data_IF_026280153363
#
_entry.id   IF_026280153363
#
_cell.length_a   1.000
_cell.length_b   1.000
_cell.length_c   1.000
_cell.angle_alpha   90.00
_cell.angle_beta   90.00
_cell.angle_gamma   90.00
#
_symmetry.space_group_name_H-M   'P 1'
#
loop_
_entity.id
_entity.type
_entity.pdbx_description
1 polymer ?
#
# COMPACT_ATOMS: atom_id res chain seq x y z
N UNK A 1 -8.14 -59.92 29.07
CA UNK A 1 -7.90 -58.55 29.87
C UNK A 1 -8.52 -57.70 29.22
N UNK A 2 -9.59 -56.49 29.20
CA UNK A 2 -9.42 -55.47 30.31
C UNK A 2 -9.25 -54.33 29.37
N UNK A 3 -10.11 -53.33 29.69
CA UNK A 3 -11.24 -52.75 30.20
C UNK A 3 -12.55 -51.84 29.87
N UNK A 4 -13.62 -52.13 30.61
CA UNK A 4 -15.16 -52.01 30.49
C UNK A 4 -15.72 -51.82 31.92
N UNK A 5 -16.03 -50.67 31.88
CA UNK A 5 -16.88 -49.74 32.80
C UNK A 5 -17.45 -48.32 32.46
N UNK A 6 -18.38 -47.63 32.99
CA UNK A 6 -19.98 -48.23 33.52
C UNK A 6 -20.68 -46.48 33.23
N UNK A 7 -21.67 -46.33 32.93
CA UNK A 7 -22.54 -45.62 33.62
C UNK A 7 -24.09 -45.39 32.94
N UNK A 8 -24.92 -45.52 33.87
CA UNK A 8 -26.33 -45.72 33.91
C UNK A 8 -27.10 -44.69 33.81
N UNK A 9 -28.23 -44.80 33.31
CA UNK A 9 -29.75 -44.36 33.62
C UNK A 9 -30.18 -43.36 33.85
N UNK A 10 -31.11 -42.99 32.55
CA UNK A 10 -32.60 -42.28 32.59
C UNK A 10 -33.26 -42.19 33.72
N UNK A 11 -34.45 -41.24 33.85
CA UNK A 11 -35.71 -40.86 32.75
C UNK A 11 -36.63 -39.74 33.17
N UNK A 12 -37.36 -39.56 32.12
CA UNK A 12 -38.55 -39.07 32.68
C UNK A 12 -38.89 -37.83 31.29
N UNK A 13 -39.76 -38.14 30.82
CA UNK A 13 -40.67 -37.39 29.40
C UNK A 13 -41.85 -37.75 30.59
N UNK A 14 -42.93 -36.23 30.59
CA UNK A 14 -44.05 -36.29 30.35
C UNK A 14 -44.98 -35.30 30.10
N UNK A 15 -45.64 -35.60 28.61
CA UNK A 15 -46.80 -34.50 28.30
C UNK A 15 -47.74 -34.03 28.95
N UNK A 16 -48.99 -33.65 28.55
CA UNK A 16 -49.57 -33.03 27.43
C UNK A 16 -50.38 -32.07 26.91
N UNK A 17 -51.16 -32.10 25.81
CA UNK A 17 -51.56 -31.50 24.57
C UNK A 17 -53.14 -30.41 25.29
N UNK A 18 -53.53 -29.34 24.13
CA UNK A 18 -54.94 -28.96 23.66
C UNK A 18 -54.92 -27.31 24.46
N UNK A 19 -55.89 -26.66 23.80
CA UNK A 19 -56.63 -26.33 23.23
C UNK A 19 -57.11 -24.99 22.74
N UNK A 20 -57.89 -24.45 21.64
CA UNK A 20 -58.36 -23.15 20.83
C UNK A 20 -58.72 -22.63 21.96
N UNK A 21 -58.96 -20.67 21.55
CA UNK A 21 -60.17 -19.75 21.65
C UNK A 21 -59.76 -18.23 21.31
N UNK A 22 -60.59 -17.89 20.68
CA UNK A 22 -60.77 -16.10 20.33
C UNK A 22 -61.31 -15.75 21.53
N UNK A 23 -61.04 -14.31 21.79
CA UNK A 23 -62.37 -13.23 22.43
C UNK A 23 -61.25 -11.67 23.31
N UNK A 24 -61.74 -10.76 22.46
CA UNK A 24 -61.36 -9.76 22.78
C UNK A 24 -61.73 -8.55 24.25
N UNK A 25 -60.99 -8.25 25.08
CA UNK A 25 -61.25 -6.62 25.85
C UNK A 25 -60.47 -6.24 26.25
N UNK A 26 -60.30 -4.87 25.84
CA UNK A 26 -59.58 -3.52 26.64
C UNK A 26 -60.27 -3.20 27.94
N UNK A 27 -59.22 -3.23 28.77
CA UNK A 27 -59.11 -2.51 29.80
C UNK A 27 -58.14 -1.38 29.96
N UNK A 28 -58.09 0.09 29.65
CA UNK A 28 -57.06 0.75 30.10
C UNK A 28 -57.24 1.14 31.53
N UNK A 29 -55.73 0.84 31.83
CA UNK A 29 -54.92 1.37 33.33
C UNK A 29 -53.55 2.42 32.96
N UNK A 30 -53.85 3.29 33.19
CA UNK A 30 -52.92 4.65 33.17
C UNK A 30 -51.87 4.28 33.77
N UNK A 31 -50.56 4.68 33.49
CA UNK A 31 -49.28 5.29 33.56
C UNK A 31 -48.84 5.14 35.58
N UNK A 32 -47.87 4.57 36.12
CA UNK A 32 -47.11 5.52 36.97
C UNK A 32 -45.58 4.83 36.15
N UNK A 33 -44.88 5.83 35.87
CA UNK A 33 -43.47 6.23 35.92
C UNK A 33 -42.79 5.39 36.73
N UNK A 34 -41.83 4.36 36.28
CA UNK A 34 -40.39 4.20 37.08
C UNK A 34 -39.61 3.23 36.43
N UNK A 35 -39.29 2.78 35.35
CA UNK A 35 -38.69 2.12 34.70
C UNK A 35 -37.24 2.55 34.53
N UNK A 36 -36.39 2.42 35.12
CA UNK A 36 -34.51 2.48 35.02
C UNK A 36 -34.47 1.52 33.34
N UNK A 37 -34.27 2.33 32.68
CA UNK A 37 -33.73 2.41 31.26
C UNK A 37 -32.27 0.80 31.43
N UNK A 38 -33.65 -0.12 30.54
CA UNK A 38 -32.41 -0.99 30.44
C UNK A 38 -31.75 -0.33 29.40
N UNK A 39 -29.85 -0.65 29.16
CA UNK A 39 -29.71 -0.61 27.96
C UNK A 39 -29.48 -1.65 27.11
N UNK A 40 -30.25 -1.47 26.25
CA UNK A 40 -29.77 -2.43 25.05
C UNK A 40 -28.32 -2.84 25.11
N UNK A 41 -28.23 -4.25 25.12
CA UNK A 41 -26.54 -4.39 24.70
C UNK A 41 -26.01 -3.47 23.30
N UNK A 42 -25.49 -2.86 23.42
CA UNK A 42 -24.56 -2.24 21.86
C UNK A 42 -24.32 -3.49 21.52
N UNK A 43 -24.48 -3.90 20.24
CA UNK A 43 -23.77 -5.04 19.71
C UNK A 43 -22.22 -4.67 19.52
N UNK A 44 -21.71 -5.11 19.42
CA UNK A 44 -20.32 -5.14 19.31
C UNK A 44 -19.55 -4.09 18.21
N UNK A 45 -19.64 -2.78 18.13
CA UNK A 45 -19.16 -2.41 17.29
C UNK A 45 -18.08 -2.76 16.95
N UNK A 46 -17.66 -3.49 15.45
CA UNK A 46 -16.69 -3.73 14.77
C UNK A 46 -16.37 -2.89 14.50
N UNK A 47 -14.14 -2.68 15.48
CA UNK A 47 -13.82 -2.08 15.39
C UNK A 47 -12.65 -1.81 13.99
N UNK A 48 -13.44 -0.91 13.60
CA UNK A 48 -12.86 -0.62 12.08
C UNK A 48 -11.03 0.23 12.81
N UNK A 49 -10.54 0.11 11.91
CA UNK A 49 -9.38 0.96 12.24
C UNK A 49 -8.97 2.55 12.23
N UNK A 50 -8.54 3.06 12.45
CA UNK A 50 -8.96 5.16 12.17
C UNK A 50 -8.13 5.06 10.96
N UNK A 51 -8.29 5.75 10.37
CA UNK A 51 -7.91 6.42 9.06
C UNK A 51 -6.28 6.96 9.21
N UNK A 52 -5.67 7.14 10.35
CA UNK A 52 -4.53 6.82 10.55
C UNK A 52 -4.08 5.98 10.49
N UNK A 53 -3.94 5.10 11.45
CA UNK A 53 -3.47 3.61 11.75
C UNK A 53 -3.61 2.71 10.66
N UNK A 54 -5.19 2.40 9.56
CA UNK A 54 -5.04 2.37 8.54
C UNK A 54 -3.97 2.61 7.72
N UNK A 55 -3.62 4.16 7.47
CA UNK A 55 -2.82 4.42 6.54
C UNK A 55 -1.51 4.34 6.70
N UNK A 56 -0.49 4.11 8.57
CA UNK A 56 0.62 3.80 8.74
C UNK A 56 0.21 2.05 8.21
N UNK A 57 -0.58 1.36 8.24
CA UNK A 57 -0.58 -0.54 7.97
C UNK A 57 -0.03 0.15 6.51
N UNK A 58 -0.66 0.75 5.65
CA UNK A 58 -0.60 0.78 4.29
C UNK A 58 0.97 1.03 3.63
N UNK A 59 1.35 2.52 4.78
CA UNK A 59 2.72 2.51 4.19
C UNK A 59 3.69 1.36 4.85
N UNK A 60 3.59 0.29 5.78
CA UNK A 60 4.44 -0.60 6.18
C UNK A 60 4.37 -2.24 5.28
N UNK A 61 2.95 -2.06 4.50
CA UNK A 61 2.66 -3.10 3.12
C UNK A 61 3.84 -2.26 2.50
N UNK A 62 3.60 -1.15 1.70
CA UNK A 62 4.71 -0.89 1.09
C UNK A 62 5.77 -0.66 1.52
N UNK A 63 6.63 -1.12 2.13
CA UNK A 63 8.07 -0.68 3.09
C UNK A 63 7.99 -2.13 2.17
N UNK A 64 7.09 -3.30 2.92
CA UNK A 64 7.56 -4.75 2.86
C UNK A 64 7.83 -5.12 1.40
N UNK A 65 6.68 -4.38 0.56
CA UNK A 65 6.65 -4.71 -0.67
C UNK A 65 8.23 -4.07 -1.37
N UNK A 66 8.85 -3.32 -1.10
CA UNK A 66 9.67 -3.09 -1.55
C UNK A 66 11.10 -3.39 -1.09
N UNK A 67 10.87 -4.08 0.10
CA UNK A 67 12.19 -4.72 0.47
C UNK A 67 11.63 -6.09 -0.33
N UNK A 68 11.13 -6.68 -0.61
CA UNK A 68 10.69 -7.68 -1.42
C UNK A 68 11.67 -7.97 -2.91
N UNK A 69 11.56 -6.65 -3.31
CA UNK A 69 12.04 -6.24 -5.01
C UNK A 69 13.44 -6.83 -4.07
N UNK A 70 14.08 -5.58 -3.16
CA UNK A 70 15.28 -6.36 -3.03
C UNK A 70 15.78 -7.94 -2.63
N UNK A 71 15.07 -8.61 -1.99
CA UNK A 71 15.20 -9.97 -1.86
C UNK A 71 15.04 -10.73 -3.45
N UNK A 72 13.93 -10.41 -4.41
CA UNK A 72 13.97 -10.89 -5.68
C UNK A 72 15.65 -10.48 -6.26
N UNK A 73 16.09 -9.69 -5.96
CA UNK A 73 17.33 -9.55 -6.98
C UNK A 73 18.45 -10.22 -6.44
N UNK A 74 18.46 -10.42 -5.09
CA UNK A 74 19.48 -11.21 -4.25
C UNK A 74 19.02 -12.74 -4.65
N UNK A 75 17.87 -13.16 -5.00
CA UNK A 75 17.78 -14.24 -5.25
C UNK A 75 17.83 -14.71 -6.66
N UNK A 76 17.88 -13.59 -7.40
CA UNK A 76 18.48 -14.03 -9.04
C UNK A 76 20.14 -13.64 -8.79
N UNK A 77 20.39 -12.75 -8.38
CA UNK A 77 22.29 -13.06 -8.12
C UNK A 77 23.20 -14.38 -7.57
N UNK A 78 22.07 -15.30 -6.74
CA UNK A 78 22.56 -15.91 -6.15
C UNK A 78 22.04 -17.58 -6.98
N UNK A 79 20.86 -17.68 -7.80
CA UNK A 79 20.78 -18.26 -8.42
C UNK A 79 21.92 -17.97 -9.98
N UNK A 80 22.07 -17.21 -10.26
CA UNK A 80 23.36 -17.09 -11.21
C UNK A 80 24.42 -17.41 -10.77
N UNK A 81 25.01 -16.67 -9.45
CA UNK A 81 26.49 -17.59 -8.47
C UNK A 81 25.91 -19.34 -8.73
N UNK A 82 25.10 -20.20 -8.36
CA UNK A 82 24.50 -20.87 -8.11
C UNK A 82 24.59 -21.61 -9.54
N UNK A 83 24.35 -21.27 -10.84
CA UNK A 83 24.46 -22.30 -12.15
C UNK A 83 26.38 -22.00 -12.55
N UNK A 84 27.00 -21.14 -12.49
CA UNK A 84 28.26 -21.05 -12.37
C UNK A 84 29.38 -21.54 -11.49
N UNK A 85 28.92 -21.84 -10.30
CA UNK A 85 29.97 -22.58 -8.82
C UNK A 85 29.03 -23.58 -8.16
N UNK A 86 29.86 -24.72 -7.52
CA UNK A 86 29.22 -25.85 -7.01
C UNK A 86 29.27 -25.41 -5.31
N UNK A 87 29.65 -24.16 -5.04
CA UNK A 87 29.88 -23.29 -3.79
C UNK A 87 28.05 -23.71 -2.90
N UNK A 88 28.33 -24.54 -2.53
CA UNK A 88 27.78 -25.25 -1.03
C UNK A 88 27.21 -23.58 -0.36
N UNK A 89 28.04 -22.65 0.46
CA UNK A 89 26.87 -22.03 0.95
C UNK A 89 26.35 -21.55 0.18
N UNK A 90 26.54 -21.07 -1.15
CA UNK A 90 25.76 -19.91 -2.08
C UNK A 90 24.74 -20.68 -1.99
N UNK A 91 24.36 -21.70 -2.66
CA UNK A 91 22.96 -22.78 -2.17
C UNK A 91 22.10 -23.03 -0.86
N UNK A 92 23.43 -22.95 -0.15
CA UNK A 92 22.13 -22.19 1.20
C UNK A 92 21.69 -21.51 1.38
N UNK A 93 22.27 -20.16 1.37
CA UNK A 93 22.15 -18.59 1.32
C UNK A 93 20.75 -19.10 0.42
N UNK A 94 21.03 -19.27 -1.40
CA UNK A 94 19.53 -19.30 -1.67
C UNK A 94 18.51 -19.67 -1.31
N UNK A 95 18.42 -20.87 -0.79
CA UNK A 95 17.16 -21.84 -0.54
C UNK A 95 17.20 -20.92 1.04
N UNK A 96 17.96 -20.27 2.06
CA UNK A 96 17.16 -19.47 2.87
C UNK A 96 16.47 -17.97 2.64
N UNK A 97 17.03 -17.83 1.83
CA UNK A 97 16.33 -16.23 0.86
C UNK A 97 15.23 -16.73 0.61
N UNK A 98 15.15 -17.49 0.06
CA UNK A 98 13.73 -18.29 -1.30
C UNK A 98 12.74 -18.23 0.24
N UNK A 99 13.18 -19.08 1.12
CA UNK A 99 12.43 -19.61 2.44
C UNK A 99 11.70 -18.10 2.94
N UNK A 100 12.73 -17.50 3.10
CA UNK A 100 11.97 -15.68 3.51
C UNK A 100 11.58 -14.97 3.03
N UNK A 101 11.83 -15.07 1.47
CA UNK A 101 11.31 -14.16 0.71
C UNK A 101 9.69 -14.78 0.21
N UNK A 102 9.18 -16.24 0.61
CA UNK A 102 8.26 -16.56 0.74
C UNK A 102 7.14 -16.25 2.28
N UNK A 103 7.75 -16.48 3.09
CA UNK A 103 7.24 -16.24 4.31
C UNK A 103 6.65 -14.72 4.12
N UNK A 104 7.28 -14.07 3.38
CA UNK A 104 7.22 -12.55 3.56
C UNK A 104 5.97 -12.08 2.24
N UNK A 105 6.22 -12.66 1.49
CA UNK A 105 5.11 -12.56 0.54
C UNK A 105 4.04 -13.30 0.90
N UNK A 106 3.59 -14.22 1.78
CA UNK A 106 2.73 -14.65 2.60
C UNK A 106 1.99 -13.73 3.55
N UNK A 107 2.70 -12.99 4.47
CA UNK A 107 2.85 -11.64 5.17
C UNK A 107 1.95 -11.04 4.35
N UNK A 108 2.58 -10.39 3.22
CA UNK A 108 1.96 -9.33 2.73
C UNK A 108 0.70 -9.33 2.13
N UNK A 109 0.47 -10.64 1.26
CA UNK A 109 -0.35 -10.71 0.96
C UNK A 109 -1.62 -10.70 2.43
N UNK A 110 -1.44 -11.28 3.48
CA UNK A 110 -2.36 -11.23 4.89
C UNK A 110 -2.71 -10.18 5.46
N UNK A 111 -1.59 -8.88 5.13
CA UNK A 111 -1.84 -8.01 5.33
C UNK A 111 -2.47 -7.10 4.39
N UNK A 112 -2.85 -7.09 3.22
CA UNK A 112 -3.63 -6.71 2.41
C UNK A 112 -5.03 -7.51 2.60
N UNK A 113 -5.15 -8.90 2.74
CA UNK A 113 -6.28 -9.50 3.36
C UNK A 113 -7.22 -8.41 4.58
N UNK A 114 -5.91 -8.28 5.69
CA UNK A 114 -6.28 -7.52 6.70
C UNK A 114 -7.48 -6.52 6.65
N UNK A 115 -6.61 -5.91 5.85
CA UNK A 115 -6.31 -4.48 5.10
C UNK A 115 -8.18 -3.85 4.24
N UNK A 116 -8.57 -4.86 3.27
CA UNK A 116 -9.66 -5.05 3.03
C UNK A 116 -10.58 -5.44 3.93
N UNK A 117 -10.53 -6.67 4.69
CA UNK A 117 -11.71 -6.73 5.62
C UNK A 117 -11.85 -5.70 6.65
N UNK A 118 -10.94 -4.22 6.78
CA UNK A 118 -11.13 -3.35 7.53
C UNK A 118 -12.09 -2.35 6.25
N UNK A 119 -11.67 -2.19 5.51
CA UNK A 119 -12.39 -1.33 4.31
C UNK A 119 -13.59 -2.21 3.99
N UNK A 120 -13.83 -2.90 3.91
CA UNK A 120 -15.24 -3.67 3.68
C UNK A 120 -15.84 -3.48 4.94
N UNK A 121 -15.49 -3.35 6.04
CA UNK A 121 -16.55 -3.07 7.37
C UNK A 121 -17.20 -1.55 7.68
N UNK A 122 -16.06 -0.61 7.00
CA UNK A 122 -15.84 0.48 7.05
C UNK A 122 -17.16 1.09 6.12
N UNK A 123 -17.75 1.99 7.33
CA UNK A 123 -19.33 2.90 6.70
C UNK A 123 -19.05 3.82 6.97
N UNK A 124 -17.91 4.79 7.37
CA UNK A 124 -18.16 6.29 7.55
C UNK A 124 -17.33 6.93 6.48
N UNK A 125 -16.95 7.98 6.32
CA UNK A 125 -16.44 8.98 4.91
C UNK A 125 -15.33 8.41 4.82
N UNK A 126 -14.35 7.78 5.72
CA UNK A 126 -13.00 7.15 4.94
C UNK A 126 -13.13 5.76 4.03
N UNK A 127 -14.34 4.93 3.98
CA UNK A 127 -14.52 3.65 3.01
C UNK A 127 -13.57 4.09 1.57
N UNK A 128 -14.05 5.13 1.07
CA UNK A 128 -13.52 5.19 -0.21
C UNK A 128 -12.06 5.87 -0.37
N UNK A 129 -11.16 6.35 0.20
CA UNK A 129 -10.12 6.06 0.93
C UNK A 129 -9.58 4.90 0.83
N UNK A 130 -9.76 3.98 2.23
CA UNK A 130 -9.18 2.53 2.36
C UNK A 130 -9.30 1.63 1.29
N UNK A 131 -10.86 1.61 0.73
CA UNK A 131 -11.33 0.53 -0.48
C UNK A 131 -9.71 0.92 -1.95
N UNK A 132 -9.74 2.49 -2.04
CA UNK A 132 -8.78 2.89 -3.03
C UNK A 132 -7.10 1.97 -2.87
N UNK A 133 -6.69 2.52 -1.27
CA UNK A 133 -5.68 2.09 -0.71
C UNK A 133 -5.77 0.33 -0.73
N UNK A 134 -6.46 -0.09 -0.51
CA UNK A 134 -6.12 -1.77 -0.91
C UNK A 134 -6.11 -1.95 -2.50
N UNK A 135 -6.69 -1.42 -3.22
CA UNK A 135 -6.62 -1.95 -4.36
C UNK A 135 -5.78 -1.36 -5.22
N UNK A 136 -4.61 -0.44 -4.90
CA UNK A 136 -3.60 0.25 -5.15
C UNK A 136 -2.77 -0.47 -4.92
N UNK A 137 -2.36 -1.40 -3.24
CA UNK A 137 -1.77 -2.19 -2.53
C UNK A 137 -2.18 -3.68 -3.40
N UNK A 138 -3.36 -3.94 -3.91
CA UNK A 138 -3.07 -5.44 -4.47
C UNK A 138 -2.58 -5.53 -6.05
N UNK A 139 -2.72 -4.43 -6.81
CA UNK A 139 -2.36 -4.12 -8.07
C UNK A 139 -0.72 -4.10 -7.94
N UNK A 140 -0.30 -3.50 -7.17
CA UNK A 140 0.96 -3.37 -6.87
C UNK A 140 2.08 -4.36 -6.31
N UNK A 141 1.32 -5.10 -5.37
CA UNK A 141 1.73 -6.50 -5.04
C UNK A 141 1.79 -7.89 -6.43
N UNK A 142 0.55 -7.83 -6.84
CA UNK A 142 0.88 -8.40 -8.07
C UNK A 142 1.65 -7.80 -9.26
N UNK A 143 2.08 -6.87 -9.43
CA UNK A 143 3.20 -6.33 -10.36
C UNK A 143 4.49 -7.08 -9.61
N UNK A 144 4.91 -6.80 -8.53
CA UNK A 144 5.84 -7.58 -7.97
C UNK A 144 5.52 -9.16 -8.32
N UNK A 145 5.16 -9.84 -7.83
CA UNK A 145 4.75 -11.37 -8.25
C UNK A 145 5.04 -11.67 -9.56
N UNK A 146 4.27 -11.00 -10.28
CA UNK A 146 4.24 -11.31 -11.48
C UNK A 146 6.33 -11.06 -12.30
N UNK A 147 6.58 -10.14 -11.62
CA UNK A 147 8.40 -10.10 -11.44
C UNK A 147 9.12 -10.59 -11.50
N UNK A 148 8.76 -11.65 -10.16
CA UNK A 148 9.07 -12.53 -9.16
C UNK A 148 8.99 -14.10 -10.43
N UNK A 149 7.71 -14.14 -10.66
CA UNK A 149 7.36 -15.11 -11.79
C UNK A 149 7.91 -14.96 -12.80
N UNK A 150 8.28 -13.78 -13.35
CA UNK A 150 9.19 -13.91 -15.01
C UNK A 150 10.41 -14.33 -13.94
N UNK A 151 11.21 -13.60 -13.13
CA UNK A 151 12.54 -14.10 -12.89
C UNK A 151 12.94 -15.29 -13.05
N UNK A 152 12.09 -16.24 -11.81
CA UNK A 152 11.99 -18.14 -11.72
C UNK A 152 11.87 -18.55 -12.88
N UNK A 153 11.20 -17.93 -13.97
CA UNK A 153 10.52 -18.76 -14.96
C UNK A 153 12.17 -19.01 -15.77
N UNK A 154 12.82 -17.68 -15.99
CA UNK A 154 13.97 -17.35 -16.31
C UNK A 154 14.73 -18.22 -16.14
N UNK A 155 15.16 -18.40 -14.83
CA UNK A 155 16.11 -19.13 -13.96
C UNK A 155 15.73 -20.60 -14.66
N UNK A 156 14.85 -21.16 -14.29
CA UNK A 156 13.98 -22.59 -15.10
C UNK A 156 14.64 -22.62 -16.19
N UNK A 157 14.48 -22.17 -17.18
CA UNK A 157 14.97 -22.79 -18.08
C UNK A 157 16.68 -22.81 -18.80
N UNK A 158 17.14 -21.79 -17.66
CA UNK A 158 18.61 -21.58 -17.51
C UNK A 158 19.22 -22.67 -16.54
N UNK A 159 18.45 -23.35 -16.09
CA UNK A 159 18.62 -24.66 -15.25
C UNK A 159 18.34 -26.02 -16.08
N UNK A 160 17.52 -25.61 -16.62
CA UNK A 160 16.79 -27.07 -17.65
C UNK A 160 18.23 -26.86 -19.07
N UNK A 161 18.79 -25.99 -19.77
CA UNK A 161 19.72 -25.93 -20.44
C UNK A 161 21.16 -26.70 -19.76
N UNK A 162 21.37 -26.18 -18.57
CA UNK A 162 22.44 -26.76 -18.06
C UNK A 162 22.68 -27.88 -17.78
N UNK A 163 21.20 -28.80 -17.25
CA UNK A 163 21.19 -30.16 -17.30
C UNK A 163 21.25 -30.59 -18.22
N UNK A 164 20.96 -30.10 -20.05
CA UNK A 164 20.86 -30.88 -21.43
C UNK A 164 22.53 -30.83 -21.81
N UNK A 165 23.02 -29.64 -21.23
CA UNK A 165 24.49 -29.77 -21.64
C UNK A 165 25.60 -30.24 -20.68
N UNK A 166 25.26 -30.67 -19.60
CA UNK A 166 26.01 -31.46 -18.54
C UNK A 166 25.52 -32.96 -19.21
N UNK A 167 24.00 -33.10 -19.63
CA UNK A 167 23.83 -34.76 -20.00
C UNK A 167 24.72 -34.92 -21.26
N UNK A 168 24.43 -33.98 -22.22
CA UNK A 168 25.68 -34.29 -23.63
C UNK A 168 27.09 -34.54 -22.98
N UNK A 169 27.68 -34.00 -22.25
CA UNK A 169 29.20 -34.21 -21.97
C UNK A 169 29.28 -35.69 -21.77
N UNK A 170 28.18 -36.57 -20.92
CA UNK A 170 27.96 -37.53 -20.36
C UNK A 170 28.04 -38.70 -21.89
N UNK A 171 26.72 -38.29 -22.91
CA UNK A 171 26.45 -39.10 -23.90
C UNK A 171 26.61 -38.21 -25.06
N UNK A 172 27.56 -38.14 -25.49
CA UNK A 172 28.08 -37.07 -26.98
C UNK A 172 26.88 -37.37 -28.05
N UNK A 173 26.67 -38.54 -28.22
CA UNK A 173 25.94 -39.62 -29.40
C UNK A 173 24.09 -39.19 -29.20
N UNK A 174 23.81 -38.47 -28.07
CA UNK A 174 22.37 -38.29 -27.74
C UNK A 174 21.98 -37.07 -28.85
N UNK A 175 20.72 -37.59 -29.21
CA UNK A 175 20.00 -36.86 -30.16
C UNK A 175 19.66 -35.42 -29.14
N UNK A 176 18.95 -34.32 -30.00
CA UNK A 176 18.72 -33.44 -29.56
C UNK A 176 17.29 -33.84 -29.01
N UNK A 177 16.38 -34.62 -29.13
CA UNK A 177 15.33 -35.20 -28.66
C UNK A 177 15.25 -35.77 -27.36
N UNK A 178 16.80 -36.53 -27.07
CA UNK A 178 16.65 -37.43 -25.78
C UNK A 178 17.43 -36.72 -24.87
N UNK A 179 18.22 -35.14 -25.20
CA UNK A 179 18.99 -34.53 -24.29
C UNK A 179 17.55 -33.49 -23.78
N UNK A 180 16.64 -33.05 -24.33
CA UNK A 180 15.35 -32.76 -23.92
C UNK A 180 14.83 -33.76 -23.09
N UNK A 181 14.32 -34.58 -23.56
CA UNK A 181 13.47 -35.44 -22.33
C UNK A 181 14.41 -36.11 -21.09
N UNK A 182 16.04 -35.46 -21.42
CA UNK A 182 16.51 -35.38 -19.97
C UNK A 182 16.74 -34.62 -19.24
N UNK A 183 16.63 -33.24 -19.89
CA UNK A 183 16.47 -32.14 -19.32
C UNK A 183 14.90 -31.76 -18.27
N UNK A 184 13.90 -32.75 -18.52
CA UNK A 184 12.62 -32.75 -18.42
C UNK A 184 12.39 -34.13 -17.36
N UNK A 185 13.10 -34.76 -17.27
CA UNK A 185 13.42 -36.39 -16.90
C UNK A 185 13.49 -36.18 -15.40
N UNK A 186 13.16 -36.78 -14.71
CA UNK A 186 12.78 -36.91 -13.12
C UNK A 186 14.25 -37.05 -12.19
N UNK A 187 15.55 -36.51 -12.26
CA UNK A 187 17.13 -37.27 -12.02
C UNK A 187 16.58 -37.24 -10.39
N UNK A 188 15.23 -36.95 -9.81
CA UNK A 188 15.62 -37.48 -8.45
C UNK A 188 15.73 -39.24 -8.27
N UNK A 189 14.86 -39.37 -9.16
CA UNK A 189 14.50 -40.96 -9.54
C UNK A 189 15.87 -41.91 -9.74
N UNK A 190 15.57 -42.81 -8.08
CA UNK A 190 17.31 -43.38 -8.47
C UNK A 190 17.17 -44.10 -9.50
N UNK A 191 16.12 -44.81 -10.33
CA UNK A 191 16.10 -45.39 -11.66
C UNK A 191 16.46 -45.44 -12.28
N UNK A 192 16.32 -43.81 -12.80
CA UNK A 192 16.57 -42.88 -14.13
C UNK A 192 18.08 -42.29 -13.92
N UNK A 193 18.51 -42.31 -12.75
CA UNK A 193 20.03 -41.82 -12.60
C UNK A 193 20.64 -43.02 -12.43
N UNK A 194 20.13 -44.52 -12.33
CA UNK A 194 21.27 -45.81 -12.46
C UNK A 194 21.09 -46.66 -13.96
N UNK A 195 20.34 -45.75 -14.51
CA UNK A 195 20.15 -46.33 -16.17
C UNK A 195 20.89 -45.49 -16.77
N UNK A 196 21.17 -43.82 -16.41
CA UNK A 196 21.96 -43.29 -17.06
C UNK A 196 23.68 -43.52 -16.54
N UNK A 197 23.61 -44.00 -15.51
CA UNK A 197 25.35 -44.22 -14.87
C UNK A 197 25.41 -45.86 -15.78
N UNK A 198 24.45 -47.06 -16.22
CA UNK A 198 25.19 -48.09 -16.66
C UNK A 198 25.63 -47.87 -17.82
N UNK A 199 25.06 -47.07 -19.32
CA UNK A 199 25.21 -46.21 -20.42
C UNK A 199 26.33 -46.05 -20.80
N UNK A 200 27.45 -45.09 -19.04
CA UNK A 200 28.47 -44.74 -19.30
C UNK A 200 29.04 -45.37 -17.94
N UNK A 201 29.67 -45.90 -17.84
CA UNK A 201 30.68 -46.13 -16.76
C UNK A 201 31.73 -45.66 -16.27
N UNK A 202 32.64 -44.56 -16.69
CA UNK A 202 33.23 -43.55 -16.48
C UNK A 202 33.18 -43.02 -15.24
N UNK A 203 34.56 -42.75 -14.52
CA UNK A 203 34.27 -42.02 -13.07
C UNK A 203 34.11 -40.46 -13.37
N UNK A 204 34.10 -39.94 -14.69
CA UNK A 204 33.68 -38.44 -15.06
C UNK A 204 32.13 -38.48 -15.23
N UNK A 205 31.44 -39.51 -15.63
CA UNK A 205 30.16 -39.62 -15.63
C UNK A 205 28.90 -39.78 -14.55
N UNK A 206 29.91 -40.53 -13.13
CA UNK A 206 29.08 -40.51 -12.06
C UNK A 206 29.46 -38.94 -11.47
N UNK A 207 30.51 -37.72 -11.68
CA UNK A 207 30.41 -36.91 -11.25
C UNK A 207 29.25 -36.05 -11.88
N UNK A 208 29.54 -35.95 -13.34
CA UNK A 208 28.73 -35.14 -14.18
C UNK A 208 27.15 -35.37 -13.85
N UNK A 209 26.52 -36.94 -13.56
CA UNK A 209 25.30 -37.26 -13.36
C UNK A 209 24.90 -36.69 -11.81
N UNK A 210 25.66 -37.07 -11.27
CA UNK A 210 25.94 -36.08 -9.34
C UNK A 210 25.41 -34.19 -9.85
N UNK A 211 25.73 -33.85 -10.46
CA UNK A 211 25.35 -32.68 -11.00
C UNK A 211 24.48 -32.47 -11.57
N UNK A 212 23.82 -32.92 -12.83
CA UNK A 212 22.60 -33.42 -13.06
C UNK A 212 21.82 -33.46 -12.01
N UNK A 213 21.56 -34.15 -11.19
CA UNK A 213 20.91 -34.51 -10.14
C UNK A 213 20.99 -33.13 -9.42
N UNK A 214 22.14 -32.88 -8.97
CA UNK A 214 21.85 -31.26 -8.04
C UNK A 214 21.06 -30.38 -8.65
N UNK A 215 21.27 -30.28 -9.69
CA UNK A 215 20.63 -28.78 -10.95
C UNK A 215 19.38 -29.26 -10.92
N UNK A 216 18.86 -30.38 -11.23
CA UNK A 216 17.51 -31.36 -10.94
C UNK A 216 16.29 -30.61 -10.04
N UNK A 217 17.27 -30.43 -8.66
CA UNK A 217 16.71 -30.45 -7.26
C UNK A 217 16.54 -29.07 -7.25
N UNK A 218 17.44 -28.17 -7.70
CA UNK A 218 17.37 -27.07 -7.97
C UNK A 218 16.11 -26.47 -8.70
N UNK A 219 16.27 -27.23 -10.34
CA UNK A 219 14.55 -26.88 -10.71
C UNK A 219 13.47 -27.49 -10.00
N UNK A 220 13.65 -28.19 -10.02
CA UNK A 220 11.92 -28.60 -8.82
C UNK A 220 11.49 -27.62 -7.54
N UNK A 221 12.58 -26.78 -6.77
CA UNK A 221 12.33 -26.01 -5.92
C UNK A 221 11.99 -24.69 -6.55
N UNK A 222 12.40 -24.37 -8.29
CA UNK A 222 11.80 -22.98 -8.98
C UNK A 222 10.38 -23.59 -9.35
N UNK A 223 10.50 -24.35 -9.87
CA UNK A 223 9.22 -25.07 -10.16
C UNK A 223 7.95 -24.67 -8.85
N UNK A 224 8.06 -25.26 -8.15
CA UNK A 224 7.10 -25.19 -6.49
C UNK A 224 7.29 -23.77 -6.23
N UNK A 225 8.65 -22.82 -6.26
CA UNK A 225 8.21 -21.42 -6.03
C UNK A 225 7.06 -20.88 -7.20
N UNK A 226 7.52 -21.08 -8.12
CA UNK A 226 6.47 -20.29 -9.30
C UNK A 226 4.94 -20.99 -8.81
N UNK A 227 4.82 -22.31 -8.77
CA UNK A 227 3.07 -22.73 -8.28
C UNK A 227 2.35 -21.52 -7.12
N UNK A 228 3.96 -21.85 -5.71
CA UNK A 228 2.92 -20.78 -4.88
C UNK A 228 3.16 -19.20 -5.07
N UNK A 229 3.90 -18.74 -5.60
CA UNK A 229 3.72 -17.30 -6.74
C UNK A 229 2.47 -17.19 -7.37
N UNK A 230 2.11 -18.52 -8.22
CA UNK A 230 0.83 -18.02 -8.95
C UNK A 230 -0.31 -18.69 -8.08
N UNK A 231 -0.37 -18.91 -6.89
CA UNK A 231 -1.45 -19.52 -5.94
C UNK A 231 -1.81 -17.82 -5.37
N UNK A 232 -0.68 -17.50 -5.08
CA UNK A 232 -1.08 -16.13 -4.24
C UNK A 232 -1.21 -14.92 -5.06
N UNK A 233 -1.06 -15.09 -6.58
CA UNK A 233 -1.09 -13.71 -7.49
C UNK A 233 -3.03 -14.28 -8.04
N UNK A 234 -3.45 -15.10 -8.06
CA UNK A 234 -4.73 -15.45 -7.84
C UNK A 234 -6.03 -15.63 -6.87
N UNK A 235 -4.85 -15.21 -5.55
CA UNK A 235 -5.79 -15.33 -4.27
C UNK A 235 -6.13 -13.58 -4.13
N UNK A 236 -4.96 -12.95 -5.32
CA UNK A 236 -5.34 -10.89 -5.34
C UNK A 236 -6.82 -10.56 -6.08
N UNK A 237 -6.82 -11.89 -7.01
CA UNK A 237 -7.84 -11.39 -7.84
C UNK A 237 -9.05 -11.53 -7.12
N UNK A 238 -9.50 -12.02 -5.63
CA UNK A 238 -10.43 -11.71 -4.90
C UNK A 238 -10.74 -10.95 -3.68
N UNK A 239 -9.69 -10.06 -3.92
CA UNK A 239 -9.39 -9.09 -3.14
C UNK A 239 -9.87 -7.42 -3.73
N UNK A 240 -10.68 -6.89 -5.10
CA UNK A 240 -10.93 -6.70 -5.62
C UNK A 240 -12.33 -6.09 -4.64
N UNK A 241 -12.48 -4.80 -3.82
CA UNK A 241 -13.65 -4.20 -3.14
C UNK A 241 -14.51 -4.16 -3.97
N UNK A 242 -15.79 -4.67 -4.00
CA UNK A 242 -16.47 -3.83 -4.61
C UNK A 242 -17.50 -2.70 -4.08
N UNK A 243 -16.95 -1.74 -5.17
CA UNK A 243 -17.39 -0.72 -4.91
C UNK A 243 -19.18 -0.33 -4.75
N UNK A 244 -19.73 -0.19 -3.26
CA UNK A 244 -21.22 0.24 -3.86
C UNK A 244 -21.41 1.33 -4.25
N UNK A 245 -22.50 1.70 -5.50
CA UNK A 245 -22.75 2.55 -6.01
C UNK A 245 -23.81 3.05 -4.81
N UNK A 246 -22.98 3.98 -3.96
CA UNK A 246 -23.18 5.10 -3.16
C UNK A 246 -22.51 5.46 -1.86
N UNK A 247 -21.29 6.44 -2.00
CA UNK A 247 -21.20 7.52 -1.66
C UNK A 247 -20.41 8.86 -2.57
N UNK A 248 -20.90 9.12 -3.35
CA UNK A 248 -19.96 9.93 -4.40
C UNK A 248 -19.74 11.54 -3.72
N UNK A 249 -19.89 11.78 -2.16
CA UNK A 249 -19.49 12.65 -1.76
C UNK A 249 -18.54 12.78 -0.72
N UNK A 250 -17.45 11.94 -0.92
CA UNK A 250 -15.71 11.79 -0.37
C UNK A 250 -15.04 12.37 -1.72
N UNK A 251 -15.46 12.41 -2.77
CA UNK A 251 -13.95 12.93 -3.75
C UNK A 251 -13.91 14.46 -4.30
N UNK A 252 -15.36 14.88 -3.31
CA UNK A 252 -15.10 16.58 -3.27
C UNK A 252 -14.18 16.99 -2.19
N UNK A 253 -14.18 16.49 -1.24
CA UNK A 253 -13.29 17.04 0.24
C UNK A 253 -11.95 16.85 0.00
N UNK A 254 -11.64 15.84 -0.83
CA UNK A 254 -9.98 15.39 -0.87
C UNK A 254 -9.68 16.59 -2.09
N UNK A 255 -10.45 16.75 -3.20
CA UNK A 255 -10.01 17.62 -3.93
C UNK A 255 -9.69 19.21 -3.50
N UNK A 256 -10.86 19.14 -2.55
CA UNK A 256 -10.79 20.49 -1.53
C UNK A 256 -9.32 20.77 -0.61
N UNK A 257 -9.22 19.63 -0.36
CA UNK A 257 -8.03 19.40 0.80
C UNK A 257 -6.48 19.55 -0.51
N UNK A 258 -6.09 18.85 -1.30
CA UNK A 258 -4.97 19.82 -2.47
C UNK A 258 -5.30 21.23 -2.73
N UNK A 259 -6.65 21.74 -3.34
CA UNK A 259 -6.47 23.16 -3.35
C UNK A 259 -6.09 24.23 -1.89
N UNK A 260 -5.87 23.57 -1.09
CA UNK A 260 -5.36 24.07 0.22
C UNK A 260 -4.06 24.39 0.09
N UNK A 261 -3.56 23.31 -0.51
CA UNK A 261 -1.70 23.37 -0.56
C UNK A 261 -1.69 24.31 -1.20
N UNK A 262 -2.50 24.50 -2.56
CA UNK A 262 -2.21 25.54 -3.94
C UNK A 262 -2.10 26.70 -3.35
N UNK A 263 -3.43 27.04 -2.75
CA UNK A 263 -3.77 28.70 -2.06
C UNK A 263 -3.08 28.74 -0.81
N UNK A 264 -1.97 28.37 -0.21
CA UNK A 264 -1.23 28.21 0.91
C UNK A 264 -0.09 29.15 0.26
N UNK A 265 0.54 28.71 -0.89
CA UNK A 265 1.52 29.54 -1.65
C UNK A 265 1.34 30.81 -2.41
N UNK A 266 -0.90 30.49 -2.87
CA UNK A 266 -0.77 32.23 -3.11
C UNK A 266 -1.08 33.02 -2.06
N UNK A 267 -1.23 32.98 -0.84
CA UNK A 267 -1.30 33.73 0.54
C UNK A 267 -0.37 33.64 0.82
N UNK A 268 1.10 32.89 0.80
CA UNK A 268 2.47 33.72 0.84
C UNK A 268 3.12 34.84 0.57
N UNK A 269 2.64 34.23 -0.98
CA UNK A 269 2.66 35.54 -2.16
C UNK A 269 1.83 36.99 -2.25
N UNK A 270 0.73 36.86 -1.84
CA UNK A 270 -0.22 37.65 -1.22
C UNK A 270 0.31 38.69 0.15
N UNK A 271 0.72 38.01 1.26
CA UNK A 271 1.54 38.29 2.00
C UNK A 271 3.14 39.24 1.71
N UNK A 272 3.67 38.89 0.65
CA UNK A 272 5.02 39.26 0.36
C UNK A 272 4.28 40.88 -0.33
N UNK A 273 3.23 40.54 -1.28
CA UNK A 273 3.12 41.70 -2.46
C UNK A 273 2.54 42.96 -1.26
N UNK A 274 2.02 42.13 -0.41
CA UNK A 274 1.35 43.55 0.70
C UNK A 274 2.08 44.06 1.61
N UNK A 275 3.32 43.54 1.94
CA UNK A 275 4.57 44.00 2.85
C UNK A 275 5.24 44.73 1.52
N UNK A 276 5.54 44.43 0.63
CA UNK A 276 6.28 45.24 -0.21
C UNK A 276 5.51 46.68 -0.55
N UNK A 277 4.20 46.71 -1.06
CA UNK A 277 3.29 47.98 -1.17
C UNK A 277 3.43 49.12 -0.17
N UNK A 278 3.49 48.44 1.18
CA UNK A 278 3.61 49.05 2.56
C UNK A 278 4.43 49.95 2.44
N UNK A 279 5.57 49.72 2.00
CA UNK A 279 6.96 50.07 1.68
C UNK A 279 7.19 51.59 0.87
N UNK A 280 6.34 51.04 -0.21
CA UNK A 280 5.66 52.01 -1.21
C UNK A 280 5.07 53.34 -0.99
N UNK A 281 4.12 53.08 -0.45
CA UNK A 281 3.07 54.09 -0.07
C UNK A 281 3.56 54.71 1.24
N UNK A 282 4.98 54.31 2.04
CA UNK A 282 5.48 55.25 3.21
C UNK A 282 6.29 56.39 2.67
N UNK A 283 6.87 55.86 1.23
CA UNK A 283 7.83 56.96 0.21
C UNK A 283 7.03 57.93 -0.52
N UNK A 284 5.77 57.69 -0.66
CA UNK A 284 4.45 58.41 -1.59
C UNK A 284 4.23 59.67 -0.29
N UNK A 285 3.96 58.84 0.77
CA UNK A 285 3.62 59.67 1.65
C UNK A 285 4.80 60.96 2.35
N UNK A 286 5.71 60.11 2.54
CA UNK A 286 6.82 61.51 2.74
C UNK A 286 6.91 62.56 1.91
N UNK A 287 7.11 62.28 0.57
CA UNK A 287 7.41 63.03 -0.68
C UNK A 287 6.31 64.06 -0.65
N UNK A 288 5.00 64.06 -0.39
CA UNK A 288 3.89 64.91 -0.81
C UNK A 288 3.99 65.84 0.46
N UNK A 289 4.35 65.14 1.82
CA UNK A 289 4.24 66.16 2.96
C UNK A 289 5.98 66.89 2.66
N UNK A 290 7.16 66.40 2.32
CA UNK A 290 7.76 67.41 1.56
C UNK A 290 7.43 68.57 0.83
N UNK A 291 6.48 68.16 -0.38
CA UNK A 291 6.25 69.51 -1.43
C UNK A 291 5.37 70.37 -0.56
N UNK A 292 4.49 69.88 0.27
CA UNK A 292 3.68 70.93 1.29
C UNK A 292 4.17 71.76 1.80
N UNK A 293 5.81 71.59 2.77
CA UNK A 293 6.39 72.55 2.95
C UNK A 293 7.19 72.92 2.30
N UNK A 294 7.35 72.33 0.97
CA UNK A 294 8.47 73.77 -0.06
C UNK A 294 6.76 74.49 -0.79
N UNK A 295 6.00 74.35 -0.57
CA UNK A 295 4.90 75.20 -0.84
C UNK A 295 4.63 76.47 -0.03
N UNK A 296 4.79 75.83 1.41
CA UNK A 296 4.23 76.88 2.60
C UNK A 296 5.42 77.69 2.38
N UNK A 297 6.82 77.03 1.85
CA UNK A 297 8.21 78.09 2.63
C UNK A 297 8.31 79.06 0.94
N UNK A 298 7.67 78.77 0.10
CA UNK A 298 7.46 79.49 -1.23
C UNK A 298 6.33 80.26 -1.07
N UNK A 299 5.31 80.27 -0.64
CA UNK A 299 4.37 80.94 0.13
C UNK A 299 4.43 82.35 1.04
N UNK A 300 5.40 81.87 2.23
CA UNK A 300 5.73 82.49 2.87
C UNK A 300 6.82 83.50 2.45
N UNK A 301 7.89 82.94 1.85
CA UNK A 301 8.64 83.54 1.08
C UNK A 301 8.24 84.64 0.20
N UNK A 302 7.40 84.28 -0.47
CA UNK A 302 6.84 85.59 -1.79
C UNK A 302 5.79 86.65 -0.63
N UNK A 303 5.17 86.51 0.46
CA UNK A 303 4.34 86.58 1.23
C UNK A 303 4.99 87.99 1.60
N UNK A 304 5.90 87.61 1.77
CA UNK A 304 6.92 88.21 2.88
C UNK A 304 8.22 89.67 1.99
N UNK A 305 8.15 89.03 0.83
CA UNK A 305 8.76 89.98 -0.62
C UNK A 305 7.63 91.13 -1.29
N UNK A 306 6.24 90.52 -1.05
CA UNK A 306 5.73 90.98 -1.39
C UNK A 306 4.42 92.34 -0.10
N UNK A 307 4.85 91.75 0.81
CA UNK A 307 4.45 92.94 1.91
C UNK A 307 5.56 94.17 2.09
N UNK A 308 6.59 93.85 1.87
CA UNK A 308 7.36 95.22 1.77
C UNK A 308 7.20 95.84 0.64
N UNK A 309 6.29 95.74 -0.41
CA UNK A 309 6.36 96.62 -1.49
C UNK A 309 5.21 97.22 -1.25
N UNK A 310 3.99 96.71 -0.32
CA UNK A 310 2.62 97.60 -0.71
C UNK A 310 2.15 98.27 0.64
N UNK A 311 2.73 98.99 1.66
CA UNK A 311 2.26 99.64 2.50
C UNK A 311 2.56 101.45 2.51
N UNK A 312 2.79 101.55 0.91
CA UNK A 312 2.41 103.21 0.90
C UNK A 312 0.99 103.60 0.31
N UNK A 313 0.37 104.36 0.65
CA UNK A 313 -0.27 105.36 -0.06
C UNK A 313 -2.12 104.28 0.12
N UNK A 314 -3.26 105.19 0.90
CA UNK A 314 -3.65 105.76 0.94
C UNK A 314 -4.96 106.28 1.58
N UNK A 315 -4.98 107.07 2.32
CA UNK A 315 -5.58 107.97 3.47
C UNK A 315 -6.75 109.00 2.64
N UNK A 316 -8.18 108.97 3.09
CA UNK A 316 -8.70 110.47 3.27
C UNK A 316 -10.65 110.77 2.92
N UNK A 317 -11.16 110.38 3.97
CA UNK A 317 -12.07 111.26 4.20
C UNK A 317 -13.76 111.08 3.27
N UNK A 318 -14.76 111.57 4.26
CA UNK A 318 -15.88 112.57 3.71
C UNK A 318 -17.11 112.46 4.43
N UNK A 319 -16.91 113.87 5.15
CA UNK A 319 -18.36 113.74 6.40
C UNK A 319 -19.55 114.32 5.81
N UNK A 320 -20.45 113.85 6.61
CA UNK A 320 -21.62 115.06 6.58
C UNK A 320 -23.26 114.93 6.26
N UNK A 321 -24.29 114.67 7.01
CA UNK A 321 -25.36 115.69 7.58
C UNK A 321 -25.71 115.07 8.94
#
# INVERSE_FOLDING_TARGET
>A
MSYGNQYQSNPYNQAPSAEAGHGQQEQHELQQYGQPYAQQPQAPVAHVLTQQDFLAQVTHVRNEMRSLDADIQQVAALHQRALTSSDTAAQQHLESLVAQTQLKNTSIRDQIRTLKGDAERTTDGSHGLKARQVEALSKDFKAELQRYIDEESQYKERYREQIARQYRIVNPEASDQEVQQAADADWGNEGIFQTALKSNRGGQATAVLGNVRARHNELMKIEQSIIELANLFQDLDTLVVQQDPIIQRADEQVQQTNDHLDKGNAEVDKGIKHARSRRRLKWWCTLVVFLIILAIALGVGLGVALTKNGTKTATGNNNGA
#
